data_IF_597402573502
#
_entry.id   IF_597402573502
#
_cell.length_a   1.000
_cell.length_b   1.000
_cell.length_c   1.000
_cell.angle_alpha   90.00
_cell.angle_beta   90.00
_cell.angle_gamma   90.00
#
_symmetry.space_group_name_H-M   'P 1'
#
loop_
_entity.id
_entity.type
_entity.pdbx_description
1 polymer ?
#
# COMPACT_ATOMS: atom_id res chain seq x y z
N UNK A 1 -4.10 -7.02 -7.26
CA UNK A 1 -3.20 -6.43 -7.40
C UNK A 1 -2.31 -7.26 -6.29
N UNK A 2 -1.07 -7.68 -6.76
CA UNK A 2 -0.10 -8.55 -5.77
C UNK A 2 0.88 -7.93 -5.34
N UNK A 3 1.10 -8.44 -3.70
CA UNK A 3 2.25 -7.27 -3.31
C UNK A 3 3.52 -8.50 -2.66
N UNK A 4 4.32 -8.43 -4.06
CA UNK A 4 5.02 -9.28 -3.65
C UNK A 4 6.87 -8.34 -4.47
N UNK A 5 7.64 -9.25 -4.83
CA UNK A 5 8.97 -8.43 -4.89
C UNK A 5 9.72 -7.83 -4.21
N UNK A 6 9.99 -6.50 -4.36
CA UNK A 6 10.83 -6.23 -3.04
C UNK A 6 10.51 -5.41 -1.16
N UNK A 7 9.06 -5.52 -1.52
CA UNK A 7 8.51 -4.83 -0.56
C UNK A 7 8.41 -6.83 0.35
N UNK A 8 7.64 -6.22 1.93
CA UNK A 8 7.40 -6.86 2.81
C UNK A 8 6.83 -8.84 1.74
N UNK A 9 6.76 -9.97 2.13
CA UNK A 9 6.96 -11.43 1.82
C UNK A 9 5.82 -12.32 3.12
N UNK A 10 5.00 -12.96 2.29
CA UNK A 10 4.33 -13.54 3.31
C UNK A 10 4.69 -15.14 3.17
N UNK A 11 4.48 -15.74 4.23
CA UNK A 11 4.38 -17.43 4.35
C UNK A 11 3.67 -17.87 3.22
N UNK A 12 2.59 -17.81 2.96
CA UNK A 12 1.75 -18.14 2.37
C UNK A 12 1.78 -17.42 1.20
N UNK A 13 2.55 -16.74 0.41
CA UNK A 13 3.03 -16.58 -0.90
C UNK A 13 2.48 -15.10 -1.36
N UNK A 14 2.21 -14.94 -2.30
CA UNK A 14 1.76 -13.60 -3.07
C UNK A 14 0.51 -13.34 -2.32
N UNK A 15 0.25 -12.07 -1.91
CA UNK A 15 -1.52 -11.57 -1.31
C UNK A 15 -2.21 -10.72 -2.30
N UNK A 16 -3.12 -11.04 -2.51
CA UNK A 16 -4.12 -10.05 -3.74
C UNK A 16 -4.87 -8.82 -3.17
N UNK A 17 -4.48 -7.41 -3.48
CA UNK A 17 -4.94 -6.15 -2.72
C UNK A 17 -6.53 -6.14 -4.13
N UNK A 18 -7.35 -5.14 -3.57
CA UNK A 18 -8.49 -4.77 -4.47
C UNK A 18 -7.98 -3.28 -4.74
N UNK A 19 -8.07 -2.69 -5.35
CA UNK A 19 -8.08 -1.45 -5.93
C UNK A 19 -9.14 -0.85 -7.07
N UNK A 20 -10.05 0.06 -6.86
CA UNK A 20 -10.67 0.52 -8.05
C UNK A 20 -10.30 2.04 -8.23
N UNK A 21 -9.88 2.06 -9.75
CA UNK A 21 -9.86 3.54 -10.20
C UNK A 21 -10.86 4.20 -11.32
N UNK A 22 -11.31 5.28 -10.61
CA UNK A 22 -12.32 6.27 -11.68
C UNK A 22 -11.35 7.25 -11.96
N UNK A 23 -11.71 7.66 -13.46
CA UNK A 23 -11.23 8.85 -13.79
C UNK A 23 -12.06 9.37 -14.73
N UNK A 24 -12.11 10.39 -14.21
CA UNK A 24 -13.26 11.62 -14.70
C UNK A 24 -12.46 12.74 -15.71
N UNK A 25 -12.73 12.81 -16.40
CA UNK A 25 -11.84 14.16 -17.16
C UNK A 25 -10.01 13.82 -16.23
N UNK A 26 -9.65 14.96 -16.11
CA UNK A 26 -8.14 14.97 -15.34
C UNK A 26 -7.94 14.92 -13.92
N UNK A 27 -9.17 14.19 -13.30
CA UNK A 27 -9.52 13.76 -12.33
C UNK A 27 -9.53 12.35 -11.90
N UNK A 28 -8.06 11.96 -10.93
CA UNK A 28 -8.75 10.02 -10.67
C UNK A 28 -9.14 10.02 -9.31
N UNK A 29 -10.04 9.05 -8.73
CA UNK A 29 -10.64 8.58 -7.91
C UNK A 29 -10.17 7.12 -7.62
N UNK A 30 -8.62 6.95 -6.59
CA UNK A 30 -8.67 5.65 -6.32
C UNK A 30 -9.12 4.80 -4.62
N UNK A 31 -10.15 4.04 -5.11
CA UNK A 31 -10.77 3.08 -4.06
C UNK A 31 -9.86 2.01 -3.66
N UNK A 32 -9.15 2.00 -2.33
CA UNK A 32 -8.63 0.63 -1.39
C UNK A 32 -9.33 0.03 -0.79
N UNK A 33 -9.97 -1.06 -1.22
CA UNK A 33 -10.42 -2.38 -0.36
C UNK A 33 -9.34 -2.36 1.06
N UNK A 34 -10.09 -2.30 2.10
CA UNK A 34 -9.15 -3.00 3.05
C UNK A 34 -8.81 -4.71 2.51
N UNK A 35 -7.15 -4.49 3.06
CA UNK A 35 -6.40 -5.59 2.68
C UNK A 35 -5.89 -6.12 4.44
N UNK A 36 -5.79 -7.01 4.75
CA UNK A 36 -5.61 -7.98 5.84
C UNK A 36 -5.02 -9.26 5.66
N UNK A 37 -4.01 -9.65 5.32
CA UNK A 37 -3.12 -10.92 4.89
C UNK A 37 -3.01 -11.64 6.39
N UNK A 38 -4.13 -12.94 6.17
CA UNK A 38 -3.78 -14.29 7.36
C UNK A 38 -2.56 -15.03 7.52
N UNK A 39 -1.73 -14.61 6.60
CA UNK A 39 0.37 -15.16 6.43
C UNK A 39 0.75 -14.21 7.42
N UNK A 40 1.29 -14.92 8.13
CA UNK A 40 2.69 -14.22 8.94
C UNK A 40 4.34 -13.49 8.10
N UNK A 41 4.28 -12.39 8.14
CA UNK A 41 5.63 -11.71 7.30
C UNK A 41 6.85 -12.38 8.02
N UNK A 42 7.96 -13.32 6.84
CA UNK A 42 8.86 -13.71 6.54
C UNK A 42 9.78 -13.15 6.36
N UNK A 43 9.83 -11.71 5.97
CA UNK A 43 10.85 -10.55 5.40
C UNK A 43 11.47 -9.43 6.71
N UNK A 44 13.04 -9.32 6.44
CA UNK A 44 13.24 -8.77 7.25
C UNK A 44 14.06 -7.74 6.65
N UNK A 45 13.98 -6.40 8.11
CA UNK A 45 14.30 -4.88 7.14
C UNK A 45 13.69 -4.71 6.11
N UNK A 46 12.30 -4.98 6.00
CA UNK A 46 11.37 -3.94 4.67
C UNK A 46 10.58 -3.20 5.51
N UNK A 47 10.43 -1.78 5.07
CA UNK A 47 9.41 -0.84 5.79
C UNK A 47 8.19 -0.82 4.76
N UNK A 48 8.07 -1.30 3.99
CA UNK A 48 7.18 -1.23 2.96
C UNK A 48 6.23 -2.19 2.24
N UNK A 49 4.51 -2.36 2.27
CA UNK A 49 4.30 -3.29 1.33
C UNK A 49 4.47 -2.63 -0.02
N UNK A 50 4.42 -3.38 -1.32
CA UNK A 50 4.30 -2.76 -2.63
C UNK A 50 3.71 -3.90 -3.39
N UNK A 51 3.00 -2.71 -4.12
CA UNK A 51 2.13 -3.79 -5.45
C UNK A 51 3.39 -4.04 -6.30
N UNK A 52 3.04 -5.15 -6.62
CA UNK A 52 3.38 -5.45 -8.10
C UNK A 52 3.93 -5.40 -9.26
N UNK A 53 2.62 -4.60 -9.22
CA UNK A 53 1.80 -3.85 -10.91
C UNK A 53 1.55 -2.48 -10.58
N UNK A 54 2.48 -1.08 -11.23
CA UNK A 54 2.16 -0.52 -11.53
C UNK A 54 0.95 -0.13 -12.02
N UNK A 55 -0.08 1.65 -11.87
CA UNK A 55 -0.99 1.46 -12.56
C UNK A 55 -0.83 2.10 -13.95
N UNK A 56 -2.27 1.68 -14.59
CA UNK A 56 -1.44 2.19 -16.07
C UNK A 56 -1.78 3.76 -16.24
N UNK A 57 -0.90 3.84 -17.31
CA UNK A 57 -0.26 5.65 -17.53
C UNK A 57 -1.27 6.37 -17.18
N UNK A 58 -2.68 6.48 -17.59
CA UNK A 58 -3.25 7.18 -17.79
C UNK A 58 -4.18 7.76 -16.29
N UNK A 59 -3.66 7.17 -15.67
CA UNK A 59 -4.25 7.01 -13.73
C UNK A 59 -3.13 7.32 -13.43
N UNK A 60 -2.11 7.77 -13.70
CA UNK A 60 -0.63 8.56 -12.76
C UNK A 60 -0.81 9.87 -12.63
N UNK A 61 -0.58 9.91 -10.99
CA UNK A 61 -0.68 11.42 -10.74
C UNK A 61 0.28 12.18 -11.36
N UNK A 62 -0.34 13.77 -11.45
CA UNK A 62 0.55 14.63 -12.41
C UNK A 62 1.77 15.26 -11.25
N UNK A 63 1.42 14.96 -9.66
CA UNK A 63 2.38 15.19 -8.46
C UNK A 63 2.79 14.14 -7.59
N UNK A 64 3.71 14.00 -6.69
CA UNK A 64 3.83 12.78 -6.09
C UNK A 64 2.39 13.03 -5.53
N UNK A 65 1.87 12.07 -4.93
CA UNK A 65 0.83 11.97 -3.40
C UNK A 65 1.21 11.31 -2.20
N UNK A 66 1.02 11.82 -0.72
CA UNK A 66 1.14 11.23 0.28
C UNK A 66 -0.25 10.98 0.83
N UNK A 67 -0.85 9.80 1.27
CA UNK A 67 -2.38 10.12 1.99
C UNK A 67 -1.53 9.07 3.47
N UNK A 68 -2.11 9.56 4.07
CA UNK A 68 -2.25 8.52 5.80
C UNK A 68 -3.22 7.73 5.73
N UNK A 69 -3.07 6.69 6.33
CA UNK A 69 -4.04 5.16 6.44
C UNK A 69 -3.69 4.44 7.70
N UNK A 70 -4.66 4.26 8.05
CA UNK A 70 -4.30 3.02 8.99
C UNK A 70 -4.07 2.01 8.85
N UNK A 71 -3.16 0.92 9.55
CA UNK A 71 -1.53 0.03 8.94
C UNK A 71 -2.04 -0.58 10.44
N UNK A 72 -2.45 -2.27 10.10
CA UNK A 72 -2.22 -2.65 11.76
C UNK A 72 -0.99 -4.00 11.27
N UNK A 73 -0.68 -4.36 12.52
CA UNK A 73 0.05 -6.01 12.42
C UNK A 73 -0.45 -6.57 13.70
N UNK A 74 -0.55 -8.24 13.22
CA UNK A 74 -1.01 -9.07 14.28
C UNK A 74 -2.55 -8.59 15.24
N UNK A 75 -3.19 -8.24 13.68
CA UNK A 75 -4.79 -7.55 13.96
C UNK A 75 -4.76 -6.93 15.01
N UNK A 76 -4.65 -6.23 15.89
CA UNK A 76 -4.59 -5.61 17.11
C UNK A 76 -3.97 -4.55 17.53
N UNK A 77 -2.47 -4.25 16.60
CA UNK A 77 -1.57 -3.07 16.41
C UNK A 77 -1.97 -2.05 15.53
N UNK A 78 -3.22 -1.28 15.55
CA UNK A 78 -3.23 -0.16 14.37
C UNK A 78 -2.48 1.16 14.62
N UNK A 79 -2.28 1.63 13.74
CA UNK A 79 -1.50 2.24 13.66
C UNK A 79 -1.32 3.37 12.48
N UNK A 80 -0.82 4.90 12.27
CA UNK A 80 -1.21 5.60 11.13
C UNK A 80 0.07 5.58 10.52
N UNK A 81 0.01 4.78 9.34
CA UNK A 81 0.90 4.75 7.90
C UNK A 81 0.75 5.75 6.80
N UNK A 82 1.10 5.35 5.90
CA UNK A 82 1.25 6.64 4.56
C UNK A 82 1.78 5.98 3.50
N UNK A 83 0.46 6.10 2.22
CA UNK A 83 0.91 5.36 0.73
C UNK A 83 1.28 6.39 0.13
N UNK A 84 2.46 6.69 -0.53
CA UNK A 84 2.99 7.04 -1.83
C UNK A 84 2.68 6.58 -2.99
N UNK A 85 2.27 7.84 -3.61
CA UNK A 85 1.96 7.57 -4.96
C UNK A 85 2.92 8.36 -5.88
N UNK A 86 3.72 7.36 -6.89
CA UNK A 86 5.45 8.18 -7.51
C UNK A 86 4.39 8.79 -8.73
N UNK A 87 4.94 10.18 -9.46
CA UNK A 87 4.66 10.74 -10.40
C UNK A 87 4.58 9.51 -12.14
N UNK A 88 5.27 8.54 -11.72
CA UNK A 88 5.49 7.61 -12.92
C UNK A 88 5.67 6.17 -12.68
N UNK A 89 5.09 5.56 -13.46
CA UNK A 89 5.54 3.80 -13.28
C UNK A 89 4.70 4.02 -11.58
N UNK A 90 3.67 4.05 -11.26
CA UNK A 90 2.87 4.57 -9.93
C UNK A 90 2.82 2.79 -9.54
N UNK A 91 3.93 2.69 -8.61
CA UNK A 91 3.75 1.11 -7.31
C UNK A 91 3.51 1.85 -6.34
N UNK A 92 2.21 1.82 -5.62
CA UNK A 92 1.62 2.23 -4.45
C UNK A 92 3.37 1.45 -3.82
N UNK A 93 3.50 2.68 -2.34
CA UNK A 93 4.21 1.90 -0.82
C UNK A 93 3.32 2.49 -0.11
N UNK A 94 2.89 1.09 0.68
CA UNK A 94 2.21 1.28 2.10
C UNK A 94 3.39 0.60 3.16
N UNK A 95 3.85 2.47 3.73
CA UNK A 95 4.46 2.24 5.27
C UNK A 95 3.89 2.00 6.49
N UNK A 96 4.70 1.58 7.02
CA UNK A 96 3.54 1.16 8.34
C UNK A 96 3.00 2.13 9.25
N UNK A 97 4.74 3.07 9.38
CA UNK A 97 4.35 3.65 10.61
C UNK A 97 4.92 4.91 9.90
N UNK A 98 4.39 6.53 10.05
CA UNK A 98 3.96 7.68 9.39
C UNK A 98 5.20 8.00 10.90
N UNK A 99 5.38 8.05 11.81
CA UNK A 99 6.20 8.52 12.85
C UNK A 99 7.46 8.87 13.14
N UNK A 100 7.40 7.28 12.50
CA UNK A 100 8.35 6.80 12.74
C UNK A 100 8.74 5.48 10.98
N UNK A 101 8.92 6.52 9.65
CA UNK A 101 8.74 6.20 8.43
C UNK A 101 9.79 5.42 8.23
N UNK A 102 10.82 4.97 9.35
CA UNK A 102 11.73 3.81 8.36
C UNK A 102 11.66 2.85 9.36
N UNK A 103 10.29 2.46 10.03
CA UNK A 103 10.26 1.45 10.91
C UNK A 103 9.73 0.32 9.97
N UNK A 104 10.30 -0.92 10.13
CA UNK A 104 10.11 -1.99 9.50
C UNK A 104 8.37 -2.48 9.87
N UNK A 105 8.07 -3.55 9.35
CA UNK A 105 7.04 -4.51 9.07
C UNK A 105 7.74 -5.42 10.27
N UNK A 106 7.53 -5.82 11.15
CA UNK A 106 7.59 -7.13 12.21
C UNK A 106 7.28 -8.38 11.41
N UNK A 107 8.68 -8.65 11.34
CA UNK A 107 9.26 -10.71 11.30
C UNK A 107 7.85 -11.41 11.96
N UNK A 108 7.72 -11.68 11.58
CA UNK A 108 6.54 -13.31 11.68
C UNK A 108 5.11 -12.70 12.75
N UNK A 109 4.50 -10.93 12.25
CA UNK A 109 3.73 -10.71 12.69
C UNK A 109 2.52 -11.43 11.27
N UNK A 110 1.89 -11.67 12.07
CA UNK A 110 0.13 -11.89 11.15
C UNK A 110 -1.19 -10.80 11.07
N UNK A 111 -1.82 -11.20 9.93
CA UNK A 111 -2.91 -10.54 9.91
C UNK A 111 -2.77 -9.11 9.56
N UNK A 112 -1.43 -8.79 9.06
CA UNK A 112 -0.91 -7.07 8.45
C UNK A 112 -1.44 -6.78 7.24
N UNK A 113 -1.42 -5.42 7.74
CA UNK A 113 -2.52 -4.52 6.43
C UNK A 113 -2.91 -3.42 6.12
N UNK A 114 -3.42 -3.05 5.71
CA UNK A 114 -4.00 -1.80 6.13
C UNK A 114 -5.51 -1.66 5.73
N UNK A 115 -6.48 -0.46 6.49
CA UNK A 115 -7.71 -0.31 6.53
C UNK A 115 -8.13 0.45 5.17
N UNK A 116 -9.10 0.54 5.01
CA UNK A 116 -9.68 0.73 3.80
C UNK A 116 -9.50 2.39 3.78
N UNK A 117 -8.90 2.81 2.13
CA UNK A 117 -9.22 4.40 2.28
C UNK A 117 -9.57 4.45 0.41
N UNK A 118 -10.02 5.68 0.18
CA UNK A 118 -9.86 6.28 -0.83
C UNK A 118 -9.05 8.14 -0.61
N UNK A 119 -8.15 8.07 -2.11
CA UNK A 119 -7.81 9.18 -2.44
C UNK A 119 -7.46 9.54 -4.25
N UNK A 120 -8.20 11.22 -4.14
CA UNK A 120 -8.17 11.37 -5.60
C UNK A 120 -6.44 12.15 -6.00
N UNK A 121 -6.73 12.49 -6.86
CA UNK A 121 -5.25 13.29 -7.61
C UNK A 121 -5.86 13.58 -9.12
N UNK A 122 -5.27 14.71 -9.28
CA UNK A 122 -4.86 15.25 -10.50
C UNK A 122 -3.66 14.29 -11.95
N UNK A 123 -4.34 14.09 -12.88
CA UNK A 123 -3.02 13.49 -13.78
C UNK A 123 -2.80 14.70 -14.64
N UNK A 124 -1.84 14.24 -15.52
CA UNK A 124 -1.08 15.57 -16.55
C UNK A 124 -2.28 15.76 -17.46
#
# INVERSE_FOLDING_TARGET
TDTTGAGIQWDSGPQTAIVTLIRVGKQVTAHFDRFNVGGAIISTGINFIRFATAFPSQFWPKSSVWVNVITQESNSNARIGSVNFATNGTIPYVYRDIVAFGTNWTNGANQCGYQGFTVSWAVA
#
